data_IF_799914478861
#
_entry.id   IF_799914478861
#
_cell.length_a   1.000
_cell.length_b   1.000
_cell.length_c   1.000
_cell.angle_alpha   90.00
_cell.angle_beta   90.00
_cell.angle_gamma   90.00
#
_symmetry.space_group_name_H-M   'P 1'
#
loop_
_entity.id
_entity.type
_entity.pdbx_description
1 polymer ?
#
# COMPACT_ATOMS: atom_id res chain seq x y z
N UNK A 1 -6.74 38.77 -17.97
CA UNK A 1 -5.28 39.51 -17.80
C UNK A 1 -4.72 40.30 -16.31
N UNK A 2 -4.14 39.87 -15.57
CA UNK A 2 -3.74 38.69 -15.09
C UNK A 2 -3.11 38.02 -13.64
N UNK A 3 -2.64 36.91 -13.72
CA UNK A 3 -2.23 36.51 -12.18
C UNK A 3 -3.28 35.99 -11.81
N UNK A 4 -3.55 34.46 -11.58
CA UNK A 4 -4.14 33.41 -10.95
C UNK A 4 -3.47 32.15 -11.52
N UNK A 5 -2.70 32.04 -11.85
CA UNK A 5 -1.86 30.73 -11.95
C UNK A 5 -0.25 31.06 -10.90
N UNK A 6 -0.55 30.24 -9.53
CA UNK A 6 0.02 30.34 -8.47
C UNK A 6 1.59 29.43 -9.37
N UNK A 7 2.67 30.33 -8.74
CA UNK A 7 3.98 29.70 -9.33
C UNK A 7 4.65 28.22 -9.10
N UNK A 8 4.41 27.64 -10.33
CA UNK A 8 4.76 26.20 -9.82
C UNK A 8 5.92 26.34 -9.12
N UNK A 9 5.95 26.13 -7.97
CA UNK A 9 6.90 25.81 -6.68
C UNK A 9 7.05 24.20 -6.68
N UNK A 10 7.82 24.28 -7.82
CA UNK A 10 8.42 23.09 -8.36
C UNK A 10 9.99 22.52 -7.26
N UNK A 11 9.40 22.58 -6.02
CA UNK A 11 10.25 22.31 -5.20
C UNK A 11 11.18 20.98 -5.57
N UNK A 12 12.45 21.42 -6.09
CA UNK A 12 13.42 20.28 -6.57
C UNK A 12 13.33 18.92 -5.69
N UNK A 13 13.09 17.94 -6.03
CA UNK A 13 13.71 16.94 -5.55
C UNK A 13 14.81 16.86 -5.04
N UNK A 14 15.87 17.85 -5.44
CA UNK A 14 17.15 17.93 -4.71
C UNK A 14 16.73 19.37 -3.68
N UNK A 15 15.91 19.68 -3.19
CA UNK A 15 16.33 19.91 -2.09
C UNK A 15 15.39 19.02 -0.86
N UNK A 16 15.33 17.98 -1.34
CA UNK A 16 14.88 16.96 -0.08
C UNK A 16 16.49 16.45 0.66
N UNK A 17 16.48 16.19 1.60
CA UNK A 17 17.20 15.67 2.30
C UNK A 17 17.59 14.40 2.04
N UNK A 18 19.15 14.18 2.00
CA UNK A 18 19.83 12.61 1.42
C UNK A 18 19.05 11.63 1.66
N UNK A 19 18.52 11.45 2.97
CA UNK A 19 17.77 10.60 3.24
C UNK A 19 16.09 10.37 2.45
N UNK A 20 15.97 11.72 2.76
CA UNK A 20 14.19 11.22 2.25
C UNK A 20 14.88 10.60 0.65
N UNK A 21 15.31 11.25 -0.47
CA UNK A 21 16.03 11.27 -1.43
C UNK A 21 16.39 9.65 -1.81
N UNK A 22 17.05 9.23 -0.46
CA UNK A 22 17.11 7.31 -0.79
C UNK A 22 16.14 6.48 -0.36
N UNK A 23 15.12 7.23 -0.16
CA UNK A 23 13.79 5.94 0.43
C UNK A 23 12.85 6.42 -1.07
N UNK A 24 12.77 7.75 -1.16
CA UNK A 24 12.16 7.66 -2.43
C UNK A 24 12.86 6.99 -3.93
N UNK A 25 13.95 6.42 -3.85
CA UNK A 25 15.01 5.92 -4.44
C UNK A 25 14.47 4.55 -4.65
N UNK A 26 14.48 3.94 -3.30
CA UNK A 26 14.09 2.58 -3.16
C UNK A 26 12.89 2.51 -3.17
N UNK A 27 11.68 3.31 -3.20
CA UNK A 27 10.34 3.27 -3.52
C UNK A 27 10.38 3.19 -4.96
N UNK A 28 10.92 3.74 -5.73
CA UNK A 28 11.02 3.73 -7.24
C UNK A 28 11.76 2.12 -7.50
N UNK A 29 12.42 1.85 -7.11
CA UNK A 29 13.38 0.42 -7.42
C UNK A 29 13.05 -0.90 -6.92
N UNK A 30 11.50 -0.70 -6.14
CA UNK A 30 10.77 -1.66 -5.93
C UNK A 30 10.08 -2.10 -6.98
N UNK A 31 9.82 -3.53 -7.17
CA UNK A 31 8.54 -4.35 -8.27
C UNK A 31 7.86 -4.98 -7.63
N UNK A 32 6.81 -4.85 -7.41
CA UNK A 32 5.47 -5.30 -6.71
C UNK A 32 5.43 -6.39 -7.46
N UNK A 33 5.66 -7.16 -8.45
CA UNK A 33 5.59 -8.07 -9.65
C UNK A 33 6.15 -9.54 -8.48
N UNK A 34 7.61 -9.29 -8.03
CA UNK A 34 8.40 -9.94 -7.22
C UNK A 34 7.72 -11.19 -6.26
N UNK A 35 6.67 -10.11 -5.41
CA UNK A 35 6.07 -10.84 -3.90
C UNK A 35 4.99 -11.73 -4.52
N UNK A 36 3.90 -11.52 -5.09
CA UNK A 36 2.60 -12.43 -5.77
C UNK A 36 3.11 -13.85 -6.84
N UNK A 37 3.49 -13.76 -7.38
CA UNK A 37 3.98 -15.44 -7.79
C UNK A 37 4.43 -16.69 -7.12
N UNK A 38 3.52 -16.96 -6.44
CA UNK A 38 3.51 -18.47 -6.39
C UNK A 38 2.00 -19.23 -6.62
N UNK A 39 2.16 -19.67 -7.61
CA UNK A 39 0.66 -20.36 -8.26
C UNK A 39 0.97 -21.46 -7.49
N UNK A 40 -0.30 -21.83 -6.92
CA UNK A 40 -0.58 -23.53 -6.12
C UNK A 40 -0.54 -24.46 -6.62
N UNK A 41 0.35 -25.36 -7.14
CA UNK A 41 1.18 -26.27 -7.39
C UNK A 41 -0.09 -27.11 -7.49
N UNK A 42 -1.27 -27.32 -7.83
CA UNK A 42 -1.74 -28.80 -8.09
C UNK A 42 -1.17 -29.97 -7.98
N UNK A 43 -1.77 -30.72 -7.29
CA UNK A 43 -1.02 -32.55 -7.27
C UNK A 43 -1.71 -33.43 -7.99
N UNK A 44 -1.27 -33.36 -9.55
CA UNK A 44 -1.40 -34.66 -9.87
C UNK A 44 0.07 -35.48 -10.60
N UNK A 45 -0.22 -36.70 -10.13
CA UNK A 45 0.40 -37.89 -9.78
C UNK A 45 0.48 -38.06 -11.60
N UNK A 46 2.16 -38.88 -11.67
CA UNK A 46 2.46 -39.82 -12.55
C UNK A 46 2.99 -39.85 -13.68
N UNK A 47 3.77 -40.42 -13.71
CA UNK A 47 4.79 -41.60 -14.67
C UNK A 47 6.20 -40.33 -15.38
N UNK A 48 7.29 -40.50 -15.19
CA UNK A 48 8.50 -40.95 -16.43
C UNK A 48 9.76 -39.90 -16.39
N UNK A 49 10.45 -40.58 -15.60
CA UNK A 49 11.87 -40.52 -15.91
C UNK A 49 12.65 -39.59 -15.74
N UNK A 50 13.97 -39.69 -15.41
CA UNK A 50 15.35 -39.66 -14.56
C UNK A 50 16.06 -38.38 -14.78
N UNK A 51 16.34 -37.19 -14.94
CA UNK A 51 18.02 -36.23 -14.73
C UNK A 51 17.79 -35.70 -13.66
N UNK A 52 18.72 -36.27 -12.85
CA UNK A 52 19.68 -35.07 -11.55
C UNK A 52 20.26 -33.93 -12.11
N UNK A 53 19.97 -32.94 -11.79
CA UNK A 53 21.11 -31.68 -11.32
C UNK A 53 20.56 -31.25 -10.24
N UNK A 54 21.86 -31.38 -9.13
CA UNK A 54 21.88 -30.76 -7.72
C UNK A 54 22.36 -29.53 -7.85
N UNK A 55 22.09 -28.52 -7.66
CA UNK A 55 22.59 -27.45 -7.19
C UNK A 55 21.36 -25.96 -6.90
N UNK A 56 21.41 -25.94 -5.63
CA UNK A 56 21.63 -24.33 -4.92
C UNK A 56 20.82 -22.94 -5.19
N UNK A 57 19.58 -23.26 -5.96
CA UNK A 57 19.28 -22.05 -6.77
C UNK A 57 18.02 -21.56 -5.45
N UNK A 58 17.21 -22.28 -4.58
CA UNK A 58 16.15 -21.75 -3.76
C UNK A 58 16.56 -21.09 -2.53
N UNK A 59 17.70 -20.91 -1.85
CA UNK A 59 17.41 -20.25 -0.62
C UNK A 59 18.27 -18.42 -1.21
N UNK A 60 18.81 -18.27 -1.55
CA UNK A 60 19.21 -16.75 -2.52
C UNK A 60 18.43 -15.86 -2.70
N UNK A 61 17.66 -16.22 -3.72
CA UNK A 61 16.26 -15.89 -4.23
C UNK A 61 15.70 -15.48 -3.26
N UNK A 62 15.05 -16.41 -2.11
CA UNK A 62 14.39 -16.12 -1.09
C UNK A 62 14.90 -15.24 0.14
N UNK A 63 15.86 -15.17 0.55
CA UNK A 63 16.46 -13.99 1.03
C UNK A 63 16.91 -12.52 0.98
N UNK A 64 17.24 -12.46 -0.63
CA UNK A 64 17.03 -10.98 -0.90
C UNK A 64 15.20 -10.63 -1.25
N UNK A 65 14.87 -11.53 -1.70
CA UNK A 65 13.40 -10.92 -2.01
C UNK A 65 12.67 -10.66 0.09
N UNK A 66 13.32 -11.02 0.90
CA UNK A 66 12.72 -11.34 2.14
C UNK A 66 13.58 -9.50 2.84
N UNK A 67 14.57 -9.43 2.37
CA UNK A 67 15.11 -7.71 2.90
C UNK A 67 14.80 -7.16 2.00
N UNK A 68 14.90 -7.32 0.78
CA UNK A 68 13.91 -6.28 -0.28
C UNK A 68 12.47 -6.02 0.45
N UNK A 69 11.77 -6.43 1.07
CA UNK A 69 10.53 -6.63 1.53
C UNK A 69 10.44 -6.05 2.91
N UNK A 70 11.52 -6.24 3.59
CA UNK A 70 11.60 -5.75 4.56
C UNK A 70 12.19 -3.94 4.72
N UNK A 71 12.99 -3.79 3.71
CA UNK A 71 13.53 -2.37 3.30
C UNK A 71 12.58 -1.89 2.92
N UNK A 72 11.65 -2.13 2.11
CA UNK A 72 10.09 -1.50 1.36
C UNK A 72 9.08 -1.08 2.76
N UNK A 73 8.97 -1.93 3.55
CA UNK A 73 7.91 -1.64 4.77
C UNK A 73 8.72 -0.61 5.46
N UNK A 74 9.99 -0.83 5.69
CA UNK A 74 10.44 0.23 6.47
C UNK A 74 10.63 1.53 6.00
N UNK A 75 10.97 1.71 4.98
CA UNK A 75 11.15 2.95 3.84
C UNK A 75 9.50 3.40 4.03
N UNK A 76 8.57 2.98 3.85
CA UNK A 76 7.35 3.27 3.67
C UNK A 76 6.46 3.88 4.88
N UNK A 77 7.22 3.45 6.03
CA UNK A 77 6.75 3.42 7.60
C UNK A 77 7.97 4.90 7.56
N UNK A 78 8.82 5.23 6.97
CA UNK A 78 9.42 6.30 7.47
C UNK A 78 9.26 7.58 6.24
N UNK A 79 8.41 7.48 5.24
CA UNK A 79 7.92 8.21 4.31
C UNK A 79 6.60 8.80 4.88
N UNK A 80 5.46 7.80 5.59
CA UNK A 80 4.38 7.57 6.11
C UNK A 80 4.76 8.72 7.26
N UNK A 81 5.93 9.10 8.07
CA UNK A 81 6.30 9.91 9.25
C UNK A 81 6.42 11.29 8.29
N UNK A 82 7.47 11.44 7.66
CA UNK A 82 7.85 12.66 7.20
C UNK A 82 7.26 13.18 5.81
N UNK A 83 6.11 13.19 5.48
CA UNK A 83 5.09 13.14 4.73
C UNK A 83 3.67 14.01 5.27
N UNK A 84 3.85 14.18 6.54
CA UNK A 84 2.84 15.10 7.18
C UNK A 84 3.41 16.42 7.64
N UNK A 85 4.85 16.22 7.60
CA UNK A 85 5.82 17.64 8.13
C UNK A 85 6.52 18.37 6.73
N UNK A 86 6.48 17.52 5.74
CA UNK A 86 7.18 18.12 4.33
C UNK A 86 6.63 18.16 3.32
N UNK A 87 6.04 19.45 3.10
CA UNK A 87 5.57 19.81 1.76
C UNK A 87 6.02 19.20 0.47
N UNK A 88 7.45 19.19 0.36
CA UNK A 88 8.44 18.99 -0.81
C UNK A 88 8.54 17.62 -1.06
N UNK A 89 8.39 16.57 0.54
CA UNK A 89 8.33 15.61 0.11
C UNK A 89 6.50 15.02 -0.58
N UNK A 90 5.71 16.07 -0.29
CA UNK A 90 4.41 15.61 -0.54
C UNK A 90 4.31 15.77 -2.38
N UNK A 91 4.77 16.99 -2.84
CA UNK A 91 4.87 17.09 -4.20
C UNK A 91 5.57 16.09 -4.91
N UNK A 92 7.00 15.56 -4.11
CA UNK A 92 7.39 14.51 -4.97
C UNK A 92 7.06 13.31 -5.10
N UNK A 93 6.21 13.13 -4.19
CA UNK A 93 5.23 11.85 -4.38
C UNK A 93 4.19 12.05 -5.22
N UNK A 94 2.88 12.60 -4.58
CA UNK A 94 1.94 13.05 -5.58
C UNK A 94 1.95 13.70 -6.81
N UNK A 95 3.39 14.29 -7.02
CA UNK A 95 2.89 14.59 -8.57
C UNK A 95 3.98 13.82 -9.25
N UNK A 96 4.25 12.89 -9.15
CA UNK A 96 4.94 11.31 -9.73
C UNK A 96 3.53 10.33 -9.69
N UNK A 97 2.98 10.38 -11.09
CA UNK A 97 1.85 9.59 -11.32
C UNK A 97 2.02 7.84 -11.34
N UNK A 98 3.43 7.59 -11.41
CA UNK A 98 4.03 6.20 -11.43
C UNK A 98 4.55 5.90 -9.74
N UNK A 99 5.09 6.76 -8.94
CA UNK A 99 5.06 6.67 -7.40
C UNK A 99 3.66 6.73 -6.93
N UNK A 100 2.71 7.39 -7.20
CA UNK A 100 1.16 7.22 -6.27
C UNK A 100 0.89 5.77 -6.70
N UNK A 101 0.74 5.39 -8.32
CA UNK A 101 0.18 4.24 -8.57
C UNK A 101 0.52 2.89 -8.12
N UNK A 102 2.30 3.04 -7.88
CA UNK A 102 3.13 2.40 -7.00
C UNK A 102 2.65 1.80 -5.34
N UNK A 103 2.29 3.51 -4.88
CA UNK A 103 2.11 3.17 -3.53
C UNK A 103 0.70 2.05 -3.04
N UNK A 104 -0.40 2.85 -4.59
CA UNK A 104 -1.25 2.09 -3.77
C UNK A 104 -1.30 0.56 -4.12
N UNK A 105 -0.54 0.11 -4.95
CA UNK A 105 -0.72 -1.26 -5.01
C UNK A 105 -0.07 -2.04 -4.37
N UNK A 106 0.46 -1.51 -3.44
CA UNK A 106 0.81 -1.47 -1.97
C UNK A 106 -0.29 -1.90 -0.69
N UNK A 107 -1.38 -1.02 -0.85
CA UNK A 107 -2.54 -1.76 -0.56
C UNK A 107 -2.67 -2.61 -0.51
N UNK A 108 -2.80 -4.08 -1.58
CA UNK A 108 -3.05 -5.01 -1.52
C UNK A 108 -1.77 -6.23 -0.88
N UNK A 109 -1.14 -5.66 -0.36
CA UNK A 109 0.31 -6.32 0.06
C UNK A 109 -0.16 -7.77 1.06
N UNK A 110 0.09 -8.52 0.57
CA UNK A 110 -0.05 -9.64 1.39
C UNK A 110 0.80 -10.27 2.44
N UNK A 111 0.74 -10.63 3.61
CA UNK A 111 1.77 -11.31 4.16
C UNK A 111 2.39 -13.10 3.81
N UNK A 112 3.71 -13.14 3.48
CA UNK A 112 4.15 -14.01 3.01
C UNK A 112 3.92 -15.84 3.84
N UNK A 113 3.70 -16.74 4.02
CA UNK A 113 3.04 -18.11 4.57
C UNK A 113 4.57 -18.23 5.65
N UNK A 114 5.28 -17.49 5.38
CA UNK A 114 7.30 -17.97 6.35
C UNK A 114 5.93 -16.61 7.47
N UNK A 115 5.75 -15.59 7.31
CA UNK A 115 5.64 -14.32 8.83
C UNK A 115 4.52 -14.89 9.45
N UNK A 116 3.67 -16.02 9.27
CA UNK A 116 2.55 -16.32 9.46
C UNK A 116 2.91 -17.49 10.63
N UNK A 117 4.49 -18.32 10.13
CA UNK A 117 4.96 -19.03 11.30
C UNK A 117 5.56 -18.58 12.48
N UNK A 118 5.58 -17.52 12.73
CA UNK A 118 5.80 -16.74 13.60
C UNK A 118 5.08 -17.12 15.27
N UNK A 119 5.54 -17.83 16.27
CA UNK A 119 4.56 -18.36 17.60
C UNK A 119 4.12 -17.63 17.74
N UNK A 120 3.51 -15.74 17.62
CA UNK A 120 2.65 -14.82 18.05
C UNK A 120 1.05 -15.16 17.92
N UNK A 121 1.12 -15.56 16.62
CA UNK A 121 -0.12 -15.29 15.72
C UNK A 121 -0.89 -16.42 15.01
N UNK A 122 -0.35 -17.60 15.83
CA UNK A 122 -1.48 -18.82 15.38
C UNK A 122 -2.69 -19.37 16.49
N UNK A 123 -3.62 -18.36 16.58
CA UNK A 123 -5.20 -19.33 16.67
C UNK A 123 -5.99 -18.52 16.15
N UNK A 124 -6.10 -18.99 14.79
CA UNK A 124 -7.19 -19.04 13.60
C UNK A 124 -6.91 -20.27 12.81
N UNK A 125 -7.64 -21.27 13.09
CA UNK A 125 -8.18 -22.48 12.49
C UNK A 125 -7.75 -22.14 10.74
N UNK A 126 -7.09 -22.55 10.20
CA UNK A 126 -6.87 -22.49 8.86
C UNK A 126 -7.32 -23.84 7.79
N UNK A 127 -8.40 -22.84 7.31
CA UNK A 127 -9.42 -23.75 6.71
C UNK A 127 -8.65 -23.77 5.47
N UNK A 128 -8.43 -24.70 4.58
CA UNK A 128 -7.45 -24.59 3.19
C UNK A 128 -7.69 -23.72 1.85
N UNK A 129 -8.15 -23.13 2.08
CA UNK A 129 -8.70 -22.20 0.72
C UNK A 129 -8.07 -20.45 1.06
N UNK A 130 -8.11 -19.64 1.97
CA UNK A 130 -8.42 -18.55 2.56
C UNK A 130 -6.40 -17.81 1.95
N UNK A 131 -6.94 -16.71 1.55
CA UNK A 131 -6.01 -15.57 0.71
C UNK A 131 -5.02 -15.76 1.86
N UNK A 132 -3.81 -15.53 2.07
CA UNK A 132 -2.89 -15.12 2.81
C UNK A 132 -3.57 -13.89 3.59
N UNK A 133 -3.34 -13.44 4.88
CA UNK A 133 -3.82 -11.78 5.36
C UNK A 133 -2.80 -10.73 4.79
N UNK A 134 -3.50 -9.69 4.59
CA UNK A 134 -3.03 -8.41 4.48
C UNK A 134 -1.81 -8.11 5.30
N UNK A 135 -0.81 -7.41 4.75
CA UNK A 135 0.41 -6.57 5.91
C UNK A 135 -0.45 -5.35 5.98
N UNK A 136 -1.62 -5.46 6.95
CA UNK A 136 -1.94 -4.22 7.04
C UNK A 136 -1.27 -2.86 8.30
N UNK A 137 -0.24 -3.02 8.89
CA UNK A 137 0.81 -1.99 8.95
C UNK A 137 1.29 -1.16 7.49
N UNK A 138 2.22 -1.89 6.75
CA UNK A 138 1.92 -1.67 5.61
C UNK A 138 0.92 -0.85 4.83
N UNK A 139 -0.31 -1.39 4.62
CA UNK A 139 -1.07 -1.12 3.88
C UNK A 139 -1.47 0.52 4.56
N UNK A 140 -1.90 0.24 6.19
CA UNK A 140 -1.71 1.49 7.04
C UNK A 140 -1.19 2.75 7.10
N UNK A 141 -0.09 2.99 6.67
CA UNK A 141 1.12 3.49 6.15
C UNK A 141 1.62 3.96 4.88
N UNK A 142 0.84 2.78 4.10
CA UNK A 142 0.71 3.40 2.46
C UNK A 142 -0.53 4.29 2.37
N UNK A 143 -1.85 4.86 3.39
CA UNK A 143 -2.90 4.98 3.08
C UNK A 143 -2.35 6.39 3.81
N UNK A 144 -1.37 6.44 4.78
CA UNK A 144 -1.13 7.66 5.55
C UNK A 144 -0.56 8.48 4.49
N UNK A 145 0.49 8.03 4.17
CA UNK A 145 1.78 8.51 2.72
C UNK A 145 0.40 9.21 1.96
N UNK A 146 -0.47 8.65 1.14
CA UNK A 146 -1.42 8.98 0.27
C UNK A 146 -2.62 9.41 0.98
N UNK A 147 -3.13 9.64 1.72
CA UNK A 147 -3.88 10.99 2.46
C UNK A 147 -3.59 12.47 2.72
N UNK A 148 -1.82 12.66 2.96
CA UNK A 148 -1.19 13.72 3.21
C UNK A 148 -0.87 14.41 1.85
N UNK A 149 -0.62 13.93 0.78
CA UNK A 149 -0.74 13.77 -0.39
C UNK A 149 -1.86 14.45 -1.16
N UNK A 150 -2.90 13.66 -0.95
CA UNK A 150 -4.11 14.28 -1.65
C UNK A 150 -4.71 15.60 -1.63
N UNK A 151 -4.35 16.05 -0.54
CA UNK A 151 -4.49 17.34 -0.50
C UNK A 151 -3.98 18.33 -1.56
N UNK A 152 -2.89 18.72 -1.65
CA UNK A 152 -2.52 19.47 -1.97
C UNK A 152 -1.53 19.45 -3.70
N UNK A 153 -1.81 17.93 -3.91
CA UNK A 153 -1.24 17.18 -5.15
C UNK A 153 -1.78 16.85 -6.28
N UNK A 154 -1.74 16.27 -7.30
CA UNK A 154 -3.04 15.59 -8.50
C UNK A 154 -2.86 14.32 -8.37
N UNK A 155 -2.66 13.77 -7.23
CA UNK A 155 -2.92 12.25 -6.69
C UNK A 155 -3.86 11.72 -7.08
N UNK A 156 -5.38 12.61 -7.08
CA UNK A 156 -6.41 12.31 -7.16
C UNK A 156 -6.63 11.56 -8.52
N UNK A 157 -6.25 12.20 -9.57
CA UNK A 157 -5.99 12.43 -11.15
C UNK A 157 -5.30 11.23 -11.67
N UNK A 158 -3.98 11.22 -11.17
CA UNK A 158 -3.38 10.13 -11.17
C UNK A 158 -3.59 8.63 -10.49
N UNK A 159 -4.81 8.86 -9.99
CA UNK A 159 -5.13 7.04 -9.36
C UNK A 159 -6.13 7.02 -10.09
N UNK A 160 -7.24 7.74 -10.95
CA UNK A 160 -8.12 7.88 -11.88
C UNK A 160 -7.60 6.62 -12.87
N UNK A 161 -9.08 5.53 -13.00
CA UNK A 161 -9.17 4.13 -13.73
C UNK A 161 -8.25 3.40 -13.15
N UNK A 162 -7.90 3.17 -11.85
CA UNK A 162 -7.15 2.44 -10.79
C UNK A 162 -8.09 1.66 -9.73
N UNK A 163 -8.34 0.60 -9.38
CA UNK A 163 -9.10 -0.48 -8.10
C UNK A 163 -8.80 0.40 -6.94
N UNK A 164 -8.12 1.74 -6.91
CA UNK A 164 -7.78 2.11 -5.22
C UNK A 164 -9.09 1.95 -4.73
N UNK A 165 -10.02 2.85 -4.73
CA UNK A 165 -11.71 2.50 -3.78
C UNK A 165 -12.13 0.88 -3.58
N UNK A 166 -12.04 0.25 -4.48
CA UNK A 166 -12.49 -1.39 -4.07
C UNK A 166 -10.86 -2.03 -3.38
N UNK A 167 -9.83 -1.61 -3.24
CA UNK A 167 -9.09 -1.90 -2.66
C UNK A 167 -8.90 -1.25 -1.10
N UNK A 168 -9.36 0.12 -0.97
CA UNK A 168 -9.50 0.62 0.74
C UNK A 168 -10.43 0.29 1.14
N UNK A 169 -11.99 -0.24 0.62
CA UNK A 169 -13.31 -0.76 1.44
C UNK A 169 -12.65 -2.54 1.69
N UNK A 170 -11.87 -3.08 0.93
CA UNK A 170 -11.99 -4.68 1.14
C UNK A 170 -10.66 -4.11 2.11
N UNK A 171 -9.81 -3.08 2.12
CA UNK A 171 -8.88 -3.34 3.18
C UNK A 171 -9.64 -2.67 4.68
N UNK A 172 -10.72 -1.59 4.67
CA UNK A 172 -11.37 -1.40 5.55
C UNK A 172 -12.42 -2.80 6.28
N UNK A 173 -12.82 -3.63 5.12
CA UNK A 173 -13.33 -4.53 6.01
C UNK A 173 -12.75 -5.97 6.10
N UNK A 174 -11.44 -6.57 5.83
CA UNK A 174 -10.59 -7.31 6.10
C UNK A 174 -10.07 -6.57 7.58
N UNK A 175 -9.30 -5.58 7.39
CA UNK A 175 -8.34 -5.04 8.43
C UNK A 175 -9.12 -5.35 9.98
N UNK A 176 -8.31 -5.63 10.99
CA UNK A 176 -8.85 -5.54 12.22
C UNK A 176 -7.79 -4.32 13.18
N UNK A 177 -6.71 -3.87 12.66
CA UNK A 177 -6.60 -2.55 13.36
C UNK A 177 -7.20 -1.67 12.81
N UNK A 178 -7.56 -0.47 13.72
CA UNK A 178 -8.64 0.34 13.71
C UNK A 178 -8.07 1.75 13.34
N UNK A 179 -6.56 1.97 13.17
CA UNK A 179 -5.86 2.54 12.66
C UNK A 179 -6.03 2.48 11.27
N UNK A 180 -5.29 1.30 10.84
CA UNK A 180 -5.82 1.12 9.32
C UNK A 180 -7.15 1.37 8.63
N UNK A 181 -8.14 0.91 9.21
CA UNK A 181 -9.40 1.51 8.87
C UNK A 181 -9.80 2.77 8.77
N UNK A 182 -9.05 3.76 9.68
CA UNK A 182 -9.30 4.61 9.78
C UNK A 182 -8.13 5.29 8.69
N UNK A 183 -7.36 5.35 8.37
CA UNK A 183 -6.25 5.88 7.40
C UNK A 183 -7.22 5.64 5.87
N UNK A 184 -7.78 4.42 5.80
CA UNK A 184 -8.40 3.86 4.38
C UNK A 184 -9.31 4.69 4.19
N UNK A 185 -10.22 5.06 4.88
CA UNK A 185 -11.58 5.78 5.19
C UNK A 185 -10.94 7.41 5.32
N UNK A 186 -9.98 7.82 5.44
CA UNK A 186 -9.73 9.06 5.24
C UNK A 186 -9.41 9.15 4.16
N UNK A 187 -8.59 8.44 3.71
CA UNK A 187 -7.89 8.18 1.94
C UNK A 187 -8.99 8.51 1.61
N UNK A 188 -9.79 7.04 1.52
CA UNK A 188 -11.15 7.64 0.51
C UNK A 188 -12.37 8.53 0.41
N UNK A 189 -11.90 9.28 1.58
CA UNK A 189 -12.65 11.24 1.93
C UNK A 189 -12.25 11.79 1.09
N UNK A 190 -10.78 12.00 1.27
CA UNK A 190 -9.86 13.10 0.51
C UNK A 190 -10.23 12.29 -1.06
N UNK A 191 -9.97 11.20 -1.80
CA UNK A 191 -9.92 10.96 -3.27
C UNK A 191 -11.59 11.21 -3.50
N UNK A 192 -12.87 11.36 -2.74
CA UNK A 192 -14.14 11.44 -3.40
C UNK A 192 -14.41 12.95 -3.19
N UNK A 193 -13.80 13.55 -2.22
CA UNK A 193 -13.69 15.26 -1.88
C UNK A 193 -13.06 15.32 -3.72
N UNK A 194 -11.53 15.23 -4.12
CA UNK A 194 -11.10 15.69 -4.92
C UNK A 194 -11.03 15.47 -6.63
N UNK A 195 -12.37 14.40 -6.36
CA UNK A 195 -12.30 13.97 -8.20
C UNK A 195 -13.95 13.58 -7.81
N UNK A 196 -15.00 13.28 -9.13
CA UNK A 196 -16.43 12.73 -9.14
C UNK A 196 -15.89 11.78 -9.73
N UNK A 197 -14.77 11.54 -10.28
CA UNK A 197 -15.11 9.69 -10.92
C UNK A 197 -14.58 8.79 -9.33
N UNK A 198 -13.89 9.65 -8.06
CA UNK A 198 -13.77 8.55 -7.08
C UNK A 198 -15.08 7.70 -6.42
N UNK A 199 -15.84 9.80 -6.33
CA UNK A 199 -16.94 9.72 -5.69
C UNK A 199 -18.50 8.31 -6.35
N UNK A 200 -18.08 8.68 -7.74
CA UNK A 200 -19.15 7.85 -8.42
C UNK A 200 -18.80 6.14 -8.07
N UNK A 201 -17.60 5.88 -8.29
CA UNK A 201 -16.90 4.48 -8.27
C UNK A 201 -17.69 4.16 -6.73
N UNK A 202 -17.04 4.80 -5.44
CA UNK A 202 -17.70 4.82 -3.93
C UNK A 202 -19.00 4.51 -4.04
N UNK A 203 -19.78 5.12 -4.71
CA UNK A 203 -21.66 5.45 -4.92
C UNK A 203 -22.18 3.58 -5.29
N UNK A 204 -21.40 3.12 -6.58
CA UNK A 204 -21.40 1.90 -7.37
C UNK A 204 -20.84 0.62 -6.31
N UNK A 205 -19.81 1.01 -5.45
CA UNK A 205 -19.82 -0.16 -4.84
C UNK A 205 -20.60 -0.25 -3.18
N UNK A 206 -21.13 0.59 -3.32
CA UNK A 206 -21.92 1.23 -1.98
C UNK A 206 -21.38 1.42 -0.72
N UNK A 207 -19.95 2.03 -1.04
CA UNK A 207 -18.72 2.14 -0.18
C UNK A 207 -19.01 3.04 0.97
N UNK A 208 -20.66 3.84 1.09
CA UNK A 208 -20.88 4.74 2.18
C UNK A 208 -21.45 3.52 3.27
N UNK A 209 -21.82 2.61 3.19
CA UNK A 209 -22.58 1.54 4.09
C UNK A 209 -21.22 1.01 4.95
N UNK A 210 -20.07 0.63 4.19
CA UNK A 210 -18.77 0.95 5.07
C UNK A 210 -17.79 1.64 5.68
N UNK A 211 -18.36 2.67 5.39
CA UNK A 211 -17.91 3.65 6.23
C UNK A 211 -18.80 4.13 7.19
N UNK A 212 -20.25 4.07 7.46
CA UNK A 212 -20.76 4.28 8.20
C UNK A 212 -20.11 4.09 9.60
N UNK A 213 -19.27 3.30 10.28
CA UNK A 213 -18.67 3.18 11.45
C UNK A 213 -17.43 3.53 11.79
N UNK A 214 -17.27 4.82 10.68
CA UNK A 214 -15.81 5.53 10.82
C UNK A 214 -16.03 6.50 12.36
N UNK A 215 -17.04 7.06 12.93
CA UNK A 215 -17.52 7.75 13.93
C UNK A 215 -16.67 6.65 15.15
N UNK A 216 -16.65 6.00 14.67
CA UNK A 216 -16.42 4.69 16.09
C UNK A 216 -15.81 4.23 16.57
N UNK A 217 -14.94 4.21 15.32
CA UNK A 217 -13.58 4.22 15.02
C UNK A 217 -12.17 4.96 15.81
N UNK A 218 -12.58 5.97 15.50
CA UNK A 218 -11.95 7.45 15.82
C UNK A 218 -12.43 7.21 17.08
N UNK A 219 -13.58 7.26 18.09
CA UNK A 219 -13.76 7.98 19.24
C UNK A 219 -13.01 6.34 20.03
N UNK A 220 -13.05 5.25 19.37
CA UNK A 220 -12.28 4.43 20.28
C UNK A 220 -11.01 4.62 20.27
N UNK A 221 -10.03 5.53 19.29
CA UNK A 221 -8.92 5.33 19.15
C UNK A 221 -8.47 7.12 20.30
N UNK A 222 -9.45 7.43 20.12
CA UNK A 222 -8.95 8.60 21.19
C UNK A 222 -9.01 8.20 22.27
N UNK A 223 -9.94 7.18 23.03
CA UNK A 223 -9.72 6.57 24.14
C UNK A 223 -8.26 6.05 25.12
N UNK A 224 -7.45 5.66 24.22
CA UNK A 224 -6.69 4.71 24.19
C UNK A 224 -4.76 5.60 24.20
#
# INVERSE_FOLDING_TARGET
>A
LTSWFGEPTTESINDLTPRTRLFLAILDSCSLDSCSKRNPVNPSFVNGEQQQSNGNISQSKNETNNMTSHLITGCIRCLALGTNHSISLRYAIGDDRRRVRRLARFIRARLSEYTIQSPAICKLNVSSNQLPPRDEPLAGNVCLVLQHCASDTPLAEHLQGTSVIYDLLSLIQESQRLDTKRNAAILIGKLAQSSQVHRDELSRLDGYSVLTPFNSWTAALERC
#
